data_IF_020588588912
#
_entry.id   IF_020588588912
#
_cell.length_a   1.000
_cell.length_b   1.000
_cell.length_c   1.000
_cell.angle_alpha   90.00
_cell.angle_beta   90.00
_cell.angle_gamma   90.00
#
_symmetry.space_group_name_H-M   'P 1'
#
loop_
_entity.id
_entity.type
_entity.pdbx_description
1 polymer ?
2 polymer ?
3 water ?
#
# COMPACT_ATOMS: atom_id res chain seq x y z
N UNK A 7 7.20 -19.72 -12.06
CA UNK A 7 7.65 -19.07 -10.73
C UNK A 7 6.53 -18.10 -10.30
N UNK A 8 6.74 -17.43 -9.15
CA UNK A 8 5.79 -16.48 -8.59
C UNK A 8 5.85 -15.18 -9.44
N UNK A 9 4.73 -14.45 -9.50
CA UNK A 9 4.61 -13.20 -10.30
C UNK A 9 4.33 -11.99 -9.40
N UNK A 10 4.66 -10.78 -9.86
CA UNK A 10 4.29 -9.59 -9.07
C UNK A 10 3.01 -9.08 -9.74
N UNK A 11 1.93 -9.00 -8.95
CA UNK A 11 0.63 -8.56 -9.46
C UNK A 11 0.42 -7.12 -9.04
N UNK A 12 0.09 -6.26 -10.00
CA UNK A 12 -0.27 -4.86 -9.70
C UNK A 12 -1.72 -4.61 -10.14
N UNK A 13 -2.51 -4.01 -9.26
CA UNK A 13 -3.93 -3.93 -9.50
C UNK A 13 -4.35 -2.47 -9.32
N UNK A 14 -5.12 -1.92 -10.27
CA UNK A 14 -5.63 -0.52 -10.11
C UNK A 14 -4.58 0.58 -10.20
N UNK A 15 -4.84 1.74 -9.53
CA UNK A 15 -3.91 2.88 -9.59
C UNK A 15 -4.59 4.07 -10.26
N UNK A 16 -3.86 5.14 -10.46
CA UNK A 16 -4.44 6.38 -10.97
C UNK A 16 -3.54 7.00 -12.06
N UNK A 17 -4.18 7.44 -13.17
CA UNK A 17 -3.53 8.37 -14.10
C UNK A 17 -4.60 9.07 -14.99
N UNK A 18 -5.01 10.28 -14.62
CA UNK A 18 -6.21 11.02 -15.12
C UNK A 18 -7.57 10.48 -14.66
N UNK A 19 -7.60 9.29 -14.07
CA UNK A 19 -8.74 8.71 -13.28
C UNK A 19 -8.21 7.37 -12.66
N UNK A 20 -9.01 6.77 -11.75
CA UNK A 20 -8.67 5.49 -11.14
C UNK A 20 -8.84 4.46 -12.27
N UNK A 21 -7.99 3.44 -12.23
CA UNK A 21 -7.79 2.46 -13.31
C UNK A 21 -8.30 1.06 -12.90
N UNK A 22 -8.56 0.20 -13.90
CA UNK A 22 -9.02 -1.15 -13.59
C UNK A 22 -7.96 -2.18 -13.89
N UNK A 23 -6.77 -1.76 -14.33
CA UNK A 23 -5.80 -2.72 -14.77
C UNK A 23 -5.43 -3.72 -13.71
N UNK A 24 -5.26 -4.96 -14.14
CA UNK A 24 -4.46 -5.94 -13.37
C UNK A 24 -3.41 -6.47 -14.32
N UNK A 25 -2.14 -6.36 -13.94
CA UNK A 25 -1.07 -6.83 -14.81
C UNK A 25 -0.11 -7.60 -13.91
N UNK A 26 0.52 -8.60 -14.50
CA UNK A 26 1.51 -9.43 -13.78
C UNK A 26 2.89 -9.35 -14.45
N UNK A 27 3.88 -9.09 -13.61
CA UNK A 27 5.28 -8.94 -14.02
C UNK A 27 5.98 -10.22 -13.57
N UNK A 28 6.74 -10.78 -14.52
CA UNK A 28 7.58 -11.96 -14.24
C UNK A 28 9.06 -11.49 -14.09
N UNK A 29 9.62 -11.39 -12.84
CA UNK A 29 10.98 -10.88 -12.81
C UNK A 29 12.03 -11.80 -13.48
N UNK A 30 11.78 -13.10 -13.57
CA UNK A 30 12.74 -14.02 -14.24
C UNK A 30 12.87 -13.81 -15.79
N UNK A 31 11.85 -13.27 -16.46
CA UNK A 31 12.02 -13.03 -17.91
C UNK A 31 11.69 -11.57 -18.36
N UNK A 32 11.33 -10.70 -17.43
CA UNK A 32 10.98 -9.27 -17.78
C UNK A 32 9.66 -9.03 -18.47
N UNK A 33 8.80 -10.04 -18.53
CA UNK A 33 7.58 -9.86 -19.31
C UNK A 33 6.42 -9.38 -18.40
N UNK A 34 5.51 -8.63 -19.01
CA UNK A 34 4.28 -8.23 -18.39
C UNK A 34 3.09 -8.95 -19.13
N UNK A 35 2.10 -9.35 -18.36
CA UNK A 35 0.93 -9.98 -18.92
C UNK A 35 -0.29 -9.21 -18.45
N UNK A 36 -1.21 -8.88 -19.36
CA UNK A 36 -2.44 -8.22 -18.94
C UNK A 36 -3.47 -9.25 -18.53
N UNK A 37 -4.09 -9.11 -17.37
CA UNK A 37 -5.06 -10.10 -16.91
C UNK A 37 -6.46 -9.47 -16.78
N UNK A 38 -7.41 -10.15 -16.10
CA UNK A 38 -8.79 -9.68 -16.03
C UNK A 38 -8.90 -8.37 -15.26
N UNK A 39 -9.60 -7.40 -15.84
CA UNK A 39 -9.78 -6.14 -15.19
C UNK A 39 -10.44 -6.27 -13.82
N UNK A 40 -10.09 -5.37 -12.87
CA UNK A 40 -10.94 -5.13 -11.69
C UNK A 40 -12.40 -4.90 -12.19
N UNK A 41 -13.38 -5.36 -11.43
CA UNK A 41 -14.78 -5.08 -11.77
C UNK A 41 -15.12 -3.64 -11.56
N UNK A 42 -14.49 -2.99 -10.59
CA UNK A 42 -14.71 -1.52 -10.41
C UNK A 42 -13.32 -0.87 -10.40
N UNK A 43 -13.12 0.27 -11.16
CA UNK A 43 -11.79 0.98 -11.14
C UNK A 43 -11.38 1.41 -9.70
N UNK A 44 -10.08 1.38 -9.35
CA UNK A 44 -9.69 1.87 -8.01
C UNK A 44 -8.27 2.27 -7.95
N UNK A 45 -8.06 3.31 -7.12
CA UNK A 45 -6.73 3.81 -6.74
C UNK A 45 -6.72 4.01 -5.24
N UNK A 46 -5.52 3.99 -4.66
CA UNK A 46 -5.45 4.14 -3.21
C UNK A 46 -5.84 2.84 -2.50
N UNK A 47 -5.89 1.76 -3.25
CA UNK A 47 -6.12 0.42 -2.68
C UNK A 47 -4.84 -0.26 -2.17
N UNK A 48 -5.02 -1.45 -1.58
CA UNK A 48 -3.83 -2.29 -1.21
C UNK A 48 -4.07 -3.69 -1.72
N UNK A 49 -2.99 -4.45 -1.98
CA UNK A 49 -3.17 -5.84 -2.34
C UNK A 49 -2.57 -6.65 -1.23
N UNK A 50 -3.01 -7.90 -1.09
CA UNK A 50 -2.25 -8.88 -0.30
C UNK A 50 -2.68 -10.28 -0.86
N UNK A 51 -2.02 -11.33 -0.38
CA UNK A 51 -2.26 -12.68 -0.80
C UNK A 51 -2.49 -13.57 0.44
N UNK A 52 -3.55 -14.37 0.38
CA UNK A 52 -3.82 -15.39 1.40
C UNK A 52 -4.21 -16.68 0.66
N UNK A 53 -3.53 -17.76 1.03
CA UNK A 53 -3.71 -19.08 0.45
C UNK A 53 -3.60 -19.10 -1.07
N UNK A 54 -2.59 -18.43 -1.66
CA UNK A 54 -2.49 -18.39 -3.13
C UNK A 54 -3.50 -17.50 -3.88
N UNK A 55 -4.45 -16.89 -3.16
CA UNK A 55 -5.40 -15.94 -3.75
C UNK A 55 -4.99 -14.43 -3.51
N UNK A 56 -5.16 -13.60 -4.55
CA UNK A 56 -4.89 -12.10 -4.53
C UNK A 56 -6.11 -11.33 -4.03
N UNK A 57 -5.97 -10.40 -3.05
CA UNK A 57 -7.12 -9.61 -2.62
C UNK A 57 -6.84 -8.14 -2.92
N UNK A 58 -7.86 -7.47 -3.44
CA UNK A 58 -7.86 -5.99 -3.61
C UNK A 58 -8.76 -5.39 -2.58
N UNK A 59 -8.24 -4.48 -1.74
CA UNK A 59 -8.96 -4.01 -0.58
C UNK A 59 -9.04 -2.48 -0.57
N UNK A 60 -10.25 -1.95 -0.38
CA UNK A 60 -10.40 -0.53 -0.25
C UNK A 60 -10.06 0.35 -1.49
N UNK A 61 -9.56 1.57 -1.23
CA UNK A 61 -9.27 2.49 -2.33
C UNK A 61 -10.45 3.43 -2.61
N UNK A 62 -10.46 3.98 -3.83
CA UNK A 62 -11.64 4.79 -4.24
C UNK A 62 -11.71 4.76 -5.78
N UNK A 63 -12.92 4.90 -6.35
CA UNK A 63 -13.04 5.20 -7.72
C UNK A 63 -13.20 6.70 -8.02
N UNK A 64 -12.10 7.39 -8.30
CA UNK A 64 -12.10 8.79 -8.60
C UNK A 64 -12.15 8.94 -10.14
N UNK A 65 -13.33 9.19 -10.70
CA UNK A 65 -13.53 9.32 -12.15
C UNK A 65 -14.04 10.70 -12.49
N UNK A 66 -14.11 11.03 -13.81
CA UNK A 66 -14.73 12.33 -14.16
C UNK A 66 -16.24 12.42 -13.83
N UNK A 67 -16.88 11.27 -13.62
CA UNK A 67 -18.21 11.22 -13.09
C UNK A 67 -18.29 11.44 -11.59
N UNK A 68 -17.18 11.63 -10.90
CA UNK A 68 -17.28 11.87 -9.43
C UNK A 68 -16.56 10.74 -8.69
N UNK A 69 -16.39 10.91 -7.38
CA UNK A 69 -15.59 9.97 -6.62
C UNK A 69 -16.44 9.16 -5.67
N UNK A 70 -16.21 7.84 -5.57
CA UNK A 70 -16.75 6.97 -4.54
C UNK A 70 -15.65 6.17 -3.83
N UNK A 71 -15.44 6.46 -2.54
CA UNK A 71 -14.54 5.64 -1.69
C UNK A 71 -15.07 4.21 -1.57
N UNK A 72 -14.15 3.24 -1.49
CA UNK A 72 -14.54 1.87 -1.60
C UNK A 72 -14.37 1.18 -0.27
N UNK A 73 -15.40 0.48 0.18
CA UNK A 73 -15.29 -0.47 1.31
C UNK A 73 -15.10 -1.90 0.73
N UNK A 74 -14.84 -1.99 -0.56
CA UNK A 74 -14.95 -3.33 -1.17
C UNK A 74 -13.73 -4.23 -0.87
N UNK A 75 -13.98 -5.52 -0.86
CA UNK A 75 -12.90 -6.51 -0.90
C UNK A 75 -13.16 -7.47 -2.06
N UNK A 76 -12.19 -7.59 -2.93
CA UNK A 76 -12.39 -8.45 -4.10
C UNK A 76 -11.29 -9.48 -4.19
N UNK A 77 -11.61 -10.66 -4.72
CA UNK A 77 -10.63 -11.75 -4.73
C UNK A 77 -10.29 -12.25 -6.14
N UNK A 78 -9.01 -12.21 -6.48
CA UNK A 78 -8.60 -12.72 -7.81
C UNK A 78 -7.90 -14.08 -7.67
N UNK A 79 -8.39 -15.08 -8.39
CA UNK A 79 -7.69 -16.40 -8.47
C UNK A 79 -6.79 -16.51 -9.68
N UNK A 80 -5.47 -16.62 -9.46
CA UNK A 80 -4.61 -16.54 -10.66
C UNK A 80 -4.70 -17.78 -11.56
N UNK A 81 -5.07 -18.88 -10.93
CA UNK A 81 -5.36 -20.12 -11.66
C UNK A 81 -6.55 -20.07 -12.58
N UNK A 82 -7.51 -19.22 -12.27
CA UNK A 82 -8.73 -19.14 -13.09
C UNK A 82 -8.85 -17.82 -13.85
N UNK A 83 -8.05 -16.79 -13.48
CA UNK A 83 -8.20 -15.42 -14.03
C UNK A 83 -9.63 -14.82 -13.78
N UNK A 84 -10.32 -15.23 -12.72
CA UNK A 84 -11.67 -14.72 -12.33
C UNK A 84 -11.55 -13.93 -10.99
N UNK A 85 -12.23 -12.78 -10.94
CA UNK A 85 -12.39 -11.95 -9.75
C UNK A 85 -13.73 -12.39 -9.10
N UNK A 86 -13.81 -12.51 -7.79
CA UNK A 86 -15.06 -12.71 -7.08
C UNK A 86 -15.12 -11.69 -5.92
N UNK A 87 -16.25 -10.99 -5.82
CA UNK A 87 -16.68 -10.12 -4.71
C UNK A 87 -16.64 -10.87 -3.40
N UNK A 88 -16.21 -10.21 -2.32
CA UNK A 88 -16.23 -10.83 -1.00
C UNK A 88 -17.04 -9.83 -0.16
N UNK A 89 -17.24 -10.14 1.12
CA UNK A 89 -17.90 -9.23 2.10
C UNK A 89 -17.16 -7.85 2.23
N UNK A 90 -17.89 -6.75 2.18
CA UNK A 90 -17.24 -5.42 2.30
C UNK A 90 -16.82 -5.14 3.74
N UNK A 91 -15.87 -4.23 3.92
CA UNK A 91 -15.46 -3.71 5.21
C UNK A 91 -16.60 -2.90 5.81
N UNK A 92 -16.50 -2.62 7.08
CA UNK A 92 -17.53 -1.80 7.78
C UNK A 92 -17.56 -0.36 7.25
N UNK A 93 -16.47 0.12 6.61
CA UNK A 93 -16.35 1.52 6.20
C UNK A 93 -15.47 1.58 4.95
N UNK A 94 -15.69 2.61 4.08
CA UNK A 94 -14.71 2.83 2.98
C UNK A 94 -13.36 3.18 3.53
N UNK A 95 -12.29 2.78 2.81
CA UNK A 95 -10.93 3.14 3.23
C UNK A 95 -10.06 3.34 2.02
N UNK A 96 -9.98 4.63 1.64
CA UNK A 96 -9.08 5.14 0.65
C UNK A 96 -7.69 5.35 1.26
N UNK A 97 -6.63 4.93 0.55
CA UNK A 97 -5.23 5.05 0.99
C UNK A 97 -5.10 4.18 2.29
N UNK A 98 -5.68 3.00 2.21
CA UNK A 98 -5.61 1.93 3.23
C UNK A 98 -4.20 1.26 3.27
N UNK A 99 -3.88 0.57 4.40
CA UNK A 99 -2.66 -0.28 4.45
C UNK A 99 -3.24 -1.59 4.92
N UNK A 100 -2.73 -2.69 4.40
CA UNK A 100 -3.16 -4.03 4.89
C UNK A 100 -1.96 -4.90 5.33
N UNK A 101 -2.23 -5.85 6.26
CA UNK A 101 -1.23 -6.88 6.61
C UNK A 101 -1.99 -8.16 6.89
N UNK A 102 -1.27 -9.28 6.80
CA UNK A 102 -1.89 -10.60 6.92
C UNK A 102 -1.26 -11.29 8.13
N UNK A 103 -2.05 -11.79 9.05
CA UNK A 103 -1.60 -12.62 10.16
C UNK A 103 -2.51 -13.83 10.32
N UNK A 104 -1.92 -15.03 10.39
CA UNK A 104 -2.66 -16.31 10.60
C UNK A 104 -3.77 -16.40 9.58
N UNK A 105 -3.46 -16.08 8.32
CA UNK A 105 -4.37 -16.20 7.20
C UNK A 105 -5.56 -15.24 7.28
N UNK A 106 -5.45 -14.20 8.13
CA UNK A 106 -6.52 -13.17 8.24
C UNK A 106 -5.98 -11.81 7.73
N UNK A 107 -6.84 -11.03 7.12
CA UNK A 107 -6.34 -9.78 6.47
C UNK A 107 -6.71 -8.67 7.41
N UNK A 108 -5.74 -7.87 7.88
CA UNK A 108 -6.10 -6.68 8.63
C UNK A 108 -6.18 -5.48 7.67
N UNK A 109 -7.29 -4.74 7.77
CA UNK A 109 -7.50 -3.44 7.08
C UNK A 109 -7.20 -2.30 8.07
N UNK A 110 -6.20 -1.48 7.75
CA UNK A 110 -5.78 -0.43 8.67
C UNK A 110 -5.99 1.00 8.11
N UNK A 111 -6.71 1.84 8.87
CA UNK A 111 -6.64 3.27 8.64
C UNK A 111 -7.32 3.57 7.28
N UNK A 112 -6.75 4.47 6.48
CA UNK A 112 -7.36 4.95 5.26
C UNK A 112 -8.41 6.09 5.57
N UNK A 113 -9.07 6.62 4.55
CA UNK A 113 -10.01 7.78 4.75
C UNK A 113 -11.34 7.40 4.10
N UNK A 114 -12.37 8.02 4.59
CA UNK A 114 -13.67 8.04 3.94
C UNK A 114 -14.09 9.54 3.87
N UNK A 115 -14.03 10.16 2.68
CA UNK A 115 -14.28 11.60 2.63
C UNK A 115 -13.20 12.29 3.46
N UNK A 116 -13.58 13.28 4.31
CA UNK A 116 -12.63 14.04 5.16
C UNK A 116 -12.19 13.19 6.39
N UNK A 117 -12.88 12.10 6.70
CA UNK A 117 -12.57 11.26 7.91
C UNK A 117 -11.24 10.50 7.69
N UNK A 118 -10.25 10.72 8.57
CA UNK A 118 -9.02 9.98 8.56
C UNK A 118 -9.21 8.93 9.68
N UNK A 119 -9.31 7.63 9.30
CA UNK A 119 -9.61 6.57 10.24
C UNK A 119 -8.44 6.23 11.19
N UNK A 120 -8.76 6.01 12.46
CA UNK A 120 -7.85 5.27 13.39
C UNK A 120 -8.29 3.79 13.44
N UNK A 121 -9.44 3.45 12.85
CA UNK A 121 -10.04 2.10 13.05
C UNK A 121 -9.37 1.01 12.19
N UNK A 122 -9.63 -0.25 12.56
CA UNK A 122 -8.90 -1.42 12.09
C UNK A 122 -9.89 -2.56 12.18
N UNK A 123 -9.90 -3.37 11.12
CA UNK A 123 -10.76 -4.55 11.09
C UNK A 123 -10.08 -5.73 10.42
N UNK A 124 -10.58 -6.93 10.68
CA UNK A 124 -9.86 -8.16 10.40
C UNK A 124 -10.82 -9.08 9.62
N UNK A 125 -10.38 -9.57 8.46
CA UNK A 125 -11.23 -10.42 7.59
C UNK A 125 -10.73 -11.87 7.74
N UNK A 126 -11.67 -12.76 7.98
CA UNK A 126 -11.42 -14.20 7.96
C UNK A 126 -11.96 -14.78 6.64
N UNK A 127 -11.04 -15.12 5.71
CA UNK A 127 -11.52 -15.69 4.43
C UNK A 127 -12.46 -16.96 4.58
N UNK A 128 -12.22 -17.84 5.54
CA UNK A 128 -13.02 -19.12 5.62
C UNK A 128 -14.49 -18.87 5.97
N UNK A 129 -14.71 -17.75 6.64
CA UNK A 129 -16.03 -17.34 7.03
C UNK A 129 -16.63 -16.20 6.19
N UNK A 130 -15.77 -15.45 5.47
CA UNK A 130 -16.23 -14.29 4.69
C UNK A 130 -16.84 -13.25 5.62
N UNK A 131 -16.14 -12.96 6.74
CA UNK A 131 -16.64 -12.00 7.71
C UNK A 131 -15.54 -11.07 8.10
N UNK A 132 -15.89 -9.80 8.34
CA UNK A 132 -14.97 -8.80 8.90
C UNK A 132 -15.32 -8.53 10.38
N UNK A 133 -14.32 -8.40 11.25
CA UNK A 133 -14.54 -7.99 12.66
C UNK A 133 -13.68 -6.78 13.00
N UNK A 134 -14.24 -5.82 13.71
CA UNK A 134 -13.50 -4.67 14.11
C UNK A 134 -12.55 -5.12 15.25
N UNK A 135 -11.38 -4.47 15.33
CA UNK A 135 -10.45 -4.74 16.40
C UNK A 135 -10.10 -3.39 17.03
N UNK A 136 -9.22 -3.37 18.04
CA UNK A 136 -8.92 -2.10 18.70
C UNK A 136 -8.38 -1.12 17.63
N UNK A 137 -8.70 0.20 17.78
CA UNK A 137 -8.16 1.18 16.86
C UNK A 137 -6.70 1.59 17.25
N UNK A 138 -6.00 2.12 16.25
CA UNK A 138 -4.67 2.67 16.43
C UNK A 138 -4.69 3.79 17.43
N UNK A 139 -3.52 4.12 18.00
CA UNK A 139 -3.35 5.34 18.76
C UNK A 139 -3.47 6.64 17.94
N UNK A 140 -3.28 6.54 16.62
CA UNK A 140 -3.21 7.72 15.72
C UNK A 140 -4.05 7.47 14.48
N UNK A 141 -4.78 8.49 13.97
CA UNK A 141 -5.45 8.33 12.67
C UNK A 141 -4.34 8.35 11.61
N UNK A 142 -4.45 7.46 10.62
CA UNK A 142 -3.30 7.43 9.63
C UNK A 142 -3.90 7.03 8.24
N UNK A 143 -3.83 7.92 7.32
CA UNK A 143 -4.05 7.55 5.97
C UNK A 143 -2.72 7.64 5.25
N UNK A 144 -2.64 7.00 4.10
CA UNK A 144 -1.36 6.85 3.41
C UNK A 144 -0.39 6.09 4.32
N UNK A 145 -0.94 5.13 5.07
CA UNK A 145 -0.20 4.45 6.19
C UNK A 145 0.57 3.23 5.55
N UNK A 146 1.77 2.92 6.02
CA UNK A 146 2.45 1.72 5.52
C UNK A 146 2.19 0.62 6.55
N UNK A 147 1.90 -0.58 6.09
CA UNK A 147 1.63 -1.67 7.06
C UNK A 147 2.52 -2.90 6.76
N UNK A 148 3.01 -3.53 7.83
CA UNK A 148 3.75 -4.75 7.61
C UNK A 148 3.56 -5.65 8.84
N UNK A 149 3.86 -6.94 8.69
CA UNK A 149 3.70 -7.92 9.78
C UNK A 149 5.05 -8.52 10.02
N UNK A 150 5.46 -8.53 11.30
CA UNK A 150 6.69 -9.21 11.72
C UNK A 150 6.49 -9.98 13.02
N UNK A 151 6.86 -11.27 13.01
CA UNK A 151 6.63 -12.19 14.14
C UNK A 151 5.22 -12.04 14.68
N UNK A 152 4.20 -12.14 13.78
CA UNK A 152 2.77 -12.11 14.13
C UNK A 152 2.30 -10.85 14.93
N UNK A 153 3.07 -9.75 14.81
CA UNK A 153 2.68 -8.41 15.32
C UNK A 153 2.45 -7.53 14.07
N UNK A 154 1.44 -6.66 14.16
CA UNK A 154 1.08 -5.83 12.99
C UNK A 154 1.62 -4.41 13.22
N UNK A 155 2.22 -3.82 12.17
CA UNK A 155 2.89 -2.46 12.32
C UNK A 155 2.21 -1.46 11.38
N UNK A 156 1.93 -0.27 11.92
CA UNK A 156 1.29 0.90 11.17
C UNK A 156 2.33 1.97 11.20
N UNK A 157 2.83 2.35 10.01
CA UNK A 157 4.04 3.22 9.92
C UNK A 157 3.77 4.46 9.09
N UNK A 158 4.12 5.62 9.66
CA UNK A 158 3.96 6.88 8.99
C UNK A 158 2.51 7.20 8.65
N UNK A 159 2.37 8.07 7.65
CA UNK A 159 1.01 8.35 7.11
C UNK A 159 0.70 9.78 7.43
N UNK A 160 -0.62 10.09 7.39
CA UNK A 160 -1.14 11.47 7.50
C UNK A 160 -2.37 11.45 8.47
N UNK A 161 -2.33 12.21 9.56
CA UNK A 161 -3.45 12.11 10.56
C UNK A 161 -4.67 13.05 10.33
N UNK A 162 -4.65 13.76 9.21
CA UNK A 162 -5.64 14.85 8.95
C UNK A 162 -5.04 16.23 9.02
N UNK A 163 -3.95 16.37 9.79
CA UNK A 163 -3.26 17.64 9.97
C UNK A 163 -1.79 17.55 9.69
N UNK A 164 -1.13 16.49 10.19
CA UNK A 164 0.32 16.39 10.07
C UNK A 164 0.73 15.12 9.39
N UNK A 165 1.80 15.18 8.61
CA UNK A 165 2.50 13.98 8.15
C UNK A 165 3.36 13.43 9.30
N UNK A 166 3.45 12.11 9.42
CA UNK A 166 3.94 11.46 10.64
C UNK A 166 5.31 10.73 10.44
N UNK A 167 6.24 10.83 11.39
CA UNK A 167 7.40 9.93 11.45
C UNK A 167 7.08 8.75 12.42
N UNK A 168 5.93 8.80 13.09
CA UNK A 168 5.64 7.91 14.21
C UNK A 168 5.27 6.54 13.64
N UNK A 169 5.40 5.51 14.47
CA UNK A 169 4.99 4.16 14.06
C UNK A 169 4.41 3.49 15.31
N UNK A 170 3.53 2.53 15.09
CA UNK A 170 2.93 1.77 16.24
C UNK A 170 2.72 0.30 15.91
N UNK A 171 2.61 -0.55 16.94
CA UNK A 171 2.57 -1.99 16.73
C UNK A 171 1.38 -2.60 17.44
N UNK A 172 0.69 -3.53 16.80
CA UNK A 172 -0.49 -4.13 17.37
C UNK A 172 -0.21 -5.58 17.79
N UNK A 173 -0.63 -5.95 19.01
CA UNK A 173 -0.38 -7.32 19.54
C UNK A 173 -1.73 -8.02 19.57
N UNK A 174 -1.97 -8.93 18.59
CA UNK A 174 -3.30 -9.49 18.46
C UNK A 174 -3.85 -10.14 19.71
N UNK A 175 -3.06 -10.90 20.45
CA UNK A 175 -3.68 -11.58 21.55
C UNK A 175 -3.98 -10.66 22.72
N UNK A 176 -3.33 -9.51 22.77
CA UNK A 176 -3.74 -8.49 23.73
C UNK A 176 -4.79 -7.51 23.14
N UNK A 177 -4.99 -7.54 21.84
CA UNK A 177 -5.87 -6.57 21.11
C UNK A 177 -5.49 -5.19 21.54
N UNK A 178 -4.20 -4.81 21.37
CA UNK A 178 -3.60 -3.59 21.93
C UNK A 178 -2.53 -3.09 21.00
N UNK A 179 -2.63 -1.80 20.76
CA UNK A 179 -1.59 -0.98 20.13
C UNK A 179 -0.64 -0.27 21.10
N UNK A 180 0.62 -0.27 20.69
CA UNK A 180 1.65 0.60 21.32
C UNK A 180 2.56 1.34 20.37
N UNK A 181 2.99 2.54 20.73
CA UNK A 181 3.93 3.27 19.87
C UNK A 181 5.30 2.56 19.94
N UNK A 182 6.05 2.59 18.84
CA UNK A 182 7.43 2.07 18.84
C UNK A 182 8.38 3.25 18.52
N UNK A 183 9.67 2.98 18.33
CA UNK A 183 10.55 4.08 17.99
C UNK A 183 10.06 4.75 16.70
N UNK A 184 10.10 6.08 16.63
CA UNK A 184 9.62 6.75 15.39
C UNK A 184 10.76 6.63 14.34
N UNK A 185 10.39 6.70 13.04
CA UNK A 185 11.37 6.75 11.93
C UNK A 185 12.25 7.98 12.02
N UNK A 186 13.40 7.92 11.36
CA UNK A 186 14.21 9.11 11.21
C UNK A 186 13.50 10.23 10.38
N UNK A 187 12.68 9.83 9.39
CA UNK A 187 12.11 10.73 8.39
C UNK A 187 10.57 10.74 8.56
N UNK A 188 9.96 11.93 8.52
CA UNK A 188 8.49 12.04 8.39
C UNK A 188 8.14 11.45 6.96
N UNK A 189 7.16 10.51 6.82
CA UNK A 189 6.80 9.85 5.55
C UNK A 189 5.31 9.61 5.56
N UNK A 190 4.61 10.17 4.57
CA UNK A 190 3.24 9.82 4.37
C UNK A 190 3.20 9.19 2.98
N UNK A 191 2.45 8.10 2.79
CA UNK A 191 2.42 7.51 1.49
C UNK A 191 3.73 6.81 1.11
N UNK A 192 4.42 6.20 2.08
CA UNK A 192 5.66 5.45 1.80
C UNK A 192 5.20 4.08 1.34
N UNK A 193 6.15 3.28 0.84
CA UNK A 193 5.90 1.87 0.75
C UNK A 193 6.54 1.20 1.96
N UNK A 194 5.79 0.32 2.61
CA UNK A 194 6.25 -0.38 3.81
C UNK A 194 6.08 -1.87 3.60
N UNK A 195 7.19 -2.65 3.85
CA UNK A 195 7.14 -4.12 3.64
C UNK A 195 8.12 -4.75 4.64
N UNK A 196 8.09 -6.06 4.78
CA UNK A 196 9.06 -6.75 5.62
C UNK A 196 9.92 -7.52 4.66
N UNK A 197 11.22 -7.51 4.94
CA UNK A 197 12.18 -8.27 4.20
C UNK A 197 13.22 -8.72 5.17
N UNK A 198 13.47 -10.01 5.22
CA UNK A 198 14.50 -10.56 6.10
C UNK A 198 14.34 -10.09 7.54
N UNK A 199 13.14 -10.17 8.01
CA UNK A 199 12.78 -9.83 9.39
C UNK A 199 12.97 -8.36 9.77
N UNK A 200 13.05 -7.47 8.75
CA UNK A 200 13.24 -6.04 9.07
C UNK A 200 12.06 -5.31 8.33
N UNK A 201 11.45 -4.27 8.95
CA UNK A 201 10.45 -3.51 8.30
C UNK A 201 11.09 -2.36 7.52
N UNK A 202 10.84 -2.32 6.20
CA UNK A 202 11.40 -1.28 5.35
C UNK A 202 10.35 -0.25 5.07
N UNK A 203 10.80 1.02 5.06
CA UNK A 203 9.92 2.15 4.77
C UNK A 203 10.68 2.90 3.65
N UNK A 204 10.15 2.90 2.40
CA UNK A 204 10.85 3.43 1.20
C UNK A 204 10.02 4.63 0.70
N UNK A 205 10.62 5.82 0.55
CA UNK A 205 9.86 6.93 -0.11
C UNK A 205 8.83 7.62 0.75
N UNK A 206 7.84 8.23 0.10
CA UNK A 206 6.82 8.95 0.84
C UNK A 206 6.97 10.42 0.56
N UNK A 207 6.20 11.18 1.32
CA UNK A 207 6.10 12.60 1.12
C UNK A 207 6.19 13.19 2.52
N UNK A 208 7.03 14.22 2.72
CA UNK A 208 7.13 14.86 4.12
C UNK A 208 6.36 16.15 4.36
N UNK A 209 5.51 16.53 3.42
CA UNK A 209 4.70 17.76 3.50
C UNK A 209 5.27 18.77 2.59
N UNK A 210 6.49 18.52 2.04
CA UNK A 210 7.14 19.43 1.08
C UNK A 210 7.73 18.73 -0.15
N UNK A 211 8.39 17.60 0.05
CA UNK A 211 9.00 16.93 -1.11
C UNK A 211 8.68 15.45 -1.02
N UNK A 212 8.58 14.82 -2.18
CA UNK A 212 8.78 13.36 -2.24
C UNK A 212 10.21 12.88 -1.88
N UNK A 213 10.28 11.65 -1.39
CA UNK A 213 11.55 11.16 -0.74
C UNK A 213 12.06 10.02 -1.55
N UNK A 214 13.38 9.95 -1.73
CA UNK A 214 13.91 8.70 -2.24
C UNK A 214 14.65 7.87 -1.16
N UNK A 215 14.74 8.40 0.06
CA UNK A 215 15.50 7.66 1.10
C UNK A 215 14.67 6.47 1.57
N UNK A 216 15.35 5.55 2.26
CA UNK A 216 14.77 4.23 2.60
C UNK A 216 15.43 3.91 3.94
N UNK A 217 14.62 3.53 4.93
CA UNK A 217 15.21 3.12 6.22
C UNK A 217 14.50 1.82 6.69
N UNK A 218 15.13 1.06 7.56
CA UNK A 218 14.58 -0.20 7.98
C UNK A 218 14.61 -0.34 9.51
N UNK A 219 13.57 -0.99 10.05
CA UNK A 219 13.45 -1.14 11.50
C UNK A 219 13.79 -2.56 11.87
N UNK A 220 14.61 -2.66 12.91
CA UNK A 220 14.96 -3.96 13.50
C UNK A 220 14.33 -4.09 14.89
N UNK A 221 13.42 -5.07 15.08
CA UNK A 221 12.79 -5.28 16.43
C UNK A 221 13.88 -5.56 17.51
N UNK A 222 14.99 -6.14 17.07
CA UNK A 222 16.04 -6.55 18.04
C UNK A 222 16.84 -5.38 18.57
N UNK A 223 17.04 -4.32 17.79
CA UNK A 223 17.74 -3.15 18.30
C UNK A 223 16.79 -1.98 18.57
N UNK A 224 15.50 -2.14 18.21
CA UNK A 224 14.49 -1.06 18.29
C UNK A 224 15.00 0.21 17.56
N UNK A 225 15.74 0.03 16.43
CA UNK A 225 16.37 1.17 15.76
C UNK A 225 15.97 1.20 14.29
N UNK A 226 15.78 2.43 13.77
CA UNK A 226 15.61 2.59 12.29
C UNK A 226 16.94 3.00 11.68
N UNK A 227 17.41 2.27 10.68
CA UNK A 227 18.65 2.57 9.99
C UNK A 227 18.39 2.82 8.49
N UNK A 228 19.02 3.88 7.94
CA UNK A 228 19.02 4.13 6.49
C UNK A 228 19.73 3.04 5.72
N UNK A 229 19.18 2.68 4.56
CA UNK A 229 19.92 1.87 3.56
C UNK A 229 20.11 2.67 2.27
N UNK A 230 20.62 2.08 1.21
CA UNK A 230 20.77 2.86 -0.05
C UNK A 230 19.40 3.53 -0.43
N UNK A 231 19.45 4.79 -0.92
CA UNK A 231 18.18 5.40 -1.37
C UNK A 231 17.75 4.83 -2.75
N UNK A 232 16.46 4.97 -3.06
CA UNK A 232 16.00 4.62 -4.46
C UNK A 232 16.60 5.65 -5.38
N UNK A 233 16.70 5.33 -6.66
CA UNK A 233 17.06 6.37 -7.64
C UNK A 233 15.95 7.44 -7.82
N UNK A 234 14.64 7.06 -7.85
CA UNK A 234 13.58 8.02 -8.08
C UNK A 234 12.70 8.27 -6.86
N UNK A 235 12.71 9.48 -6.35
CA UNK A 235 11.79 9.84 -5.24
C UNK A 235 10.38 9.65 -5.63
N UNK A 236 9.57 9.22 -4.66
CA UNK A 236 8.18 8.80 -5.01
C UNK A 236 7.35 8.66 -3.74
N UNK A 237 6.04 8.92 -3.89
CA UNK A 237 5.10 8.64 -2.84
C UNK A 237 3.88 7.91 -3.50
N UNK A 238 2.98 7.32 -2.70
CA UNK A 238 1.85 6.54 -3.29
C UNK A 238 2.36 5.49 -4.27
N UNK A 239 3.40 4.77 -3.80
CA UNK A 239 4.08 3.74 -4.66
C UNK A 239 3.49 2.47 -4.16
N UNK A 240 3.50 1.44 -4.98
CA UNK A 240 3.22 0.06 -4.47
C UNK A 240 4.58 -0.58 -4.13
N UNK A 241 4.59 -1.51 -3.19
CA UNK A 241 5.84 -2.17 -2.76
C UNK A 241 5.55 -3.63 -2.46
N UNK A 242 6.50 -4.51 -2.79
CA UNK A 242 6.26 -5.92 -2.52
C UNK A 242 7.60 -6.59 -2.44
N UNK A 243 7.55 -7.90 -2.13
CA UNK A 243 8.83 -8.66 -1.96
C UNK A 243 8.66 -9.91 -2.83
N UNK A 244 9.67 -10.18 -3.67
CA UNK A 244 9.63 -11.33 -4.59
C UNK A 244 11.03 -11.93 -4.50
N UNK A 245 11.06 -13.21 -4.14
CA UNK A 245 12.32 -13.96 -3.93
C UNK A 245 13.39 -13.11 -3.25
N UNK A 246 13.06 -12.58 -2.08
CA UNK A 246 14.04 -11.94 -1.23
C UNK A 246 14.56 -10.60 -1.69
N UNK A 247 13.86 -9.96 -2.62
CA UNK A 247 14.22 -8.65 -3.09
C UNK A 247 12.99 -7.73 -3.02
N UNK A 248 13.21 -6.43 -2.70
CA UNK A 248 12.08 -5.49 -2.62
C UNK A 248 11.85 -4.88 -4.01
N UNK A 249 10.60 -4.83 -4.47
CA UNK A 249 10.28 -4.03 -5.68
C UNK A 249 9.35 -2.87 -5.31
N UNK A 250 9.63 -1.66 -5.81
CA UNK A 250 8.68 -0.55 -5.75
C UNK A 250 8.18 -0.19 -7.15
N UNK A 251 6.89 0.03 -7.25
CA UNK A 251 6.19 0.21 -8.50
C UNK A 251 5.45 1.55 -8.54
N UNK A 252 5.80 2.36 -9.53
CA UNK A 252 5.11 3.64 -9.74
C UNK A 252 5.15 4.66 -8.60
N UNK A 253 4.07 5.43 -8.51
CA UNK A 253 3.97 6.50 -7.57
C UNK A 253 3.86 7.82 -8.25
N UNK A 254 4.01 8.86 -7.43
CA UNK A 254 3.88 10.26 -7.92
C UNK A 254 5.05 11.00 -7.31
N UNK A 255 5.60 11.94 -8.04
CA UNK A 255 6.75 12.73 -7.53
C UNK A 255 6.60 14.28 -7.58
N UNK A 256 5.39 14.81 -7.73
CA UNK A 256 5.10 16.25 -7.80
C UNK A 256 5.10 16.73 -9.25
N UNK A 257 5.63 15.94 -10.19
CA UNK A 257 5.71 16.42 -11.60
C UNK A 257 5.16 15.42 -12.55
N UNK A 258 5.21 14.16 -12.16
CA UNK A 258 4.89 13.05 -13.09
C UNK A 258 4.33 11.87 -12.32
N UNK A 259 3.62 11.01 -13.05
CA UNK A 259 3.32 9.62 -12.54
C UNK A 259 4.35 8.63 -13.00
N UNK A 260 4.96 7.89 -12.07
CA UNK A 260 6.12 7.05 -12.43
C UNK A 260 5.62 5.74 -13.03
N UNK A 261 6.29 5.30 -14.10
CA UNK A 261 6.13 3.87 -14.52
C UNK A 261 7.31 3.02 -14.00
N UNK A 262 8.28 3.68 -13.37
CA UNK A 262 9.52 3.04 -12.90
C UNK A 262 9.23 1.93 -11.90
N UNK A 263 9.78 0.74 -12.16
CA UNK A 263 9.85 -0.30 -11.12
C UNK A 263 11.31 -0.39 -10.68
N UNK A 264 11.61 -0.05 -9.40
CA UNK A 264 12.95 -0.25 -8.88
C UNK A 264 13.02 -1.48 -8.01
N UNK A 265 14.19 -2.14 -8.05
CA UNK A 265 14.46 -3.39 -7.28
C UNK A 265 15.63 -3.21 -6.31
N UNK A 266 15.39 -3.55 -5.03
CA UNK A 266 16.41 -3.47 -3.98
C UNK A 266 17.00 -4.87 -3.68
N UNK A 267 18.32 -4.98 -3.87
CA UNK A 267 18.98 -6.22 -3.49
C UNK A 267 19.66 -6.05 -2.15
N UNK A 268 19.15 -6.72 -1.09
CA UNK A 268 19.70 -6.47 0.25
C UNK A 268 21.12 -7.08 0.37
N UNK A 269 21.49 -7.97 -0.55
CA UNK A 269 22.77 -8.63 -0.42
C UNK A 269 23.85 -7.73 -0.92
N UNK A 270 23.49 -6.78 -1.80
CA UNK A 270 24.44 -5.80 -2.24
C UNK A 270 24.08 -4.35 -1.78
N UNK A 271 22.92 -4.18 -1.11
CA UNK A 271 22.46 -2.84 -0.70
C UNK A 271 22.41 -1.95 -1.96
N UNK A 272 21.80 -2.43 -3.08
CA UNK A 272 21.79 -1.48 -4.22
C UNK A 272 20.41 -1.57 -4.85
N UNK A 273 19.96 -0.47 -5.45
CA UNK A 273 18.71 -0.43 -6.26
C UNK A 273 19.03 -0.46 -7.72
N UNK A 274 18.21 -1.13 -8.56
CA UNK A 274 18.26 -0.88 -10.01
C UNK A 274 16.84 -0.79 -10.56
N UNK A 275 16.74 -0.18 -11.74
CA UNK A 275 15.46 -0.07 -12.34
C UNK A 275 15.34 -1.25 -13.26
N UNK A 276 14.40 -2.13 -13.00
CA UNK A 276 14.42 -3.45 -13.68
C UNK A 276 13.40 -3.52 -14.80
N UNK A 277 12.37 -2.67 -14.74
CA UNK A 277 11.35 -2.66 -15.80
C UNK A 277 10.59 -1.36 -15.64
N UNK A 278 9.64 -1.13 -16.55
CA UNK A 278 8.69 -0.06 -16.36
C UNK A 278 7.30 -0.64 -16.53
N UNK A 279 6.34 -0.12 -15.79
CA UNK A 279 4.97 -0.54 -15.96
C UNK A 279 4.57 -0.06 -17.39
N UNK A 280 3.51 -0.66 -17.91
CA UNK A 280 3.10 -0.38 -19.27
C UNK A 280 2.54 1.06 -19.36
N UNK A 281 2.32 1.75 -18.20
CA UNK A 281 2.00 3.23 -18.15
C UNK A 281 2.21 3.75 -16.71
N UNK A 282 2.54 5.02 -16.59
CA UNK A 282 2.85 5.56 -15.29
C UNK A 282 1.54 5.66 -14.49
N UNK A 283 1.68 5.44 -13.17
CA UNK A 283 0.49 5.47 -12.29
C UNK A 283 0.84 5.52 -10.86
N UNK A 284 -0.03 6.12 -10.04
CA UNK A 284 0.21 6.15 -8.58
C UNK A 284 -0.90 5.31 -7.89
N UNK A 285 -0.75 5.04 -6.58
CA UNK A 285 -1.83 4.40 -5.80
C UNK A 285 -2.25 2.98 -6.19
N UNK A 286 -1.32 2.16 -6.71
CA UNK A 286 -1.63 0.77 -7.04
C UNK A 286 -1.67 -0.09 -5.78
N UNK A 287 -2.31 -1.24 -5.90
CA UNK A 287 -2.17 -2.34 -4.91
C UNK A 287 -1.34 -3.46 -5.60
N UNK A 288 -0.46 -4.08 -4.85
CA UNK A 288 0.50 -5.04 -5.42
C UNK A 288 0.74 -6.13 -4.40
N UNK A 289 0.89 -7.36 -4.91
CA UNK A 289 1.18 -8.54 -4.07
C UNK A 289 1.81 -9.63 -4.94
N UNK A 290 2.37 -10.66 -4.30
CA UNK A 290 3.13 -11.68 -5.02
C UNK A 290 2.54 -13.05 -4.68
N UNK A 291 2.28 -13.84 -5.71
CA UNK A 291 1.93 -15.23 -5.55
C UNK A 291 2.31 -16.00 -6.83
N UNK B 1 -21.96 22.37 -4.04
CA UNK B 1 -23.15 23.04 -4.61
C UNK B 1 -22.70 24.15 -5.60
N UNK B 2 -21.40 24.52 -5.58
CA UNK B 2 -20.83 25.60 -6.42
C UNK B 2 -19.97 25.17 -7.63
N UNK B 3 -19.87 23.87 -7.92
CA UNK B 3 -19.08 23.36 -9.09
C UNK B 3 -17.66 23.87 -9.06
N UNK B 4 -17.08 23.70 -7.87
CA UNK B 4 -15.74 24.18 -7.52
C UNK B 4 -14.72 23.49 -8.41
N UNK B 5 -13.63 24.19 -8.71
CA UNK B 5 -12.51 23.59 -9.47
C UNK B 5 -11.87 22.44 -8.62
N UNK B 6 -11.32 21.43 -9.30
CA UNK B 6 -10.63 20.31 -8.63
C UNK B 6 -9.33 20.78 -8.00
N UNK B 7 -8.92 20.08 -6.92
CA UNK B 7 -7.66 20.40 -6.22
C UNK B 7 -6.75 19.22 -6.31
N UNK B 8 -5.47 19.50 -6.41
CA UNK B 8 -4.39 18.55 -6.49
C UNK B 8 -4.00 17.97 -5.13
N UNK B 9 -3.99 16.66 -5.07
CA UNK B 9 -3.43 15.97 -3.90
C UNK B 9 -1.90 15.92 -4.09
N UNK B 10 -1.14 16.63 -3.26
CA UNK B 10 0.31 16.73 -3.47
C UNK B 10 1.03 15.35 -3.28
N UNK B 11 0.38 14.44 -2.56
CA UNK B 11 0.94 13.09 -2.28
C UNK B 11 0.70 12.01 -3.35
N UNK B 12 -0.52 12.00 -3.88
CA UNK B 12 -0.88 10.97 -4.80
C UNK B 12 -0.99 11.48 -6.26
N UNK B 13 -1.02 12.81 -6.46
CA UNK B 13 -1.23 13.38 -7.78
C UNK B 13 -2.66 13.38 -8.23
N UNK B 14 -3.63 12.84 -7.45
CA UNK B 14 -5.05 12.84 -7.91
C UNK B 14 -5.67 14.22 -7.83
N UNK B 15 -6.63 14.50 -8.74
CA UNK B 15 -7.39 15.75 -8.67
C UNK B 15 -8.75 15.41 -8.12
N UNK B 16 -9.12 16.13 -7.09
CA UNK B 16 -10.44 15.90 -6.46
C UNK B 16 -11.15 17.25 -6.25
#
# INVERSE_FOLDING_TARGET
SSAPKVGRLIYTAGGYFRQSLSYLEAYNPSDGTWLRLADLQVPRSGLAGCVVGGLLYAVGGRNNSPDGNTDSSALDCYNPMTNQWSPCAPMSVPRNRIGVGVIDGHIYAVGGSHGCIHHNSVERYEPERDEWHLVAPMLTRRIGVGVAVLNRLLYAVGGFDGTNRLNSAECYYPERNEWRMITAMNTIRSGAGVCVLHNCIYAAGGYDGQDQLNSVERYDVETETWTFVAPMKHRRSALGITVHQGRIYVLGGYDGHTFLDSVECYDPDTDTWSEVTRMTSGRSGVGVAVT
AFFAQLQLDEETGEFL
#
